data_IF_989264433843
#
_entry.id   IF_989264433843
#
_cell.length_a   1.000
_cell.length_b   1.000
_cell.length_c   1.000
_cell.angle_alpha   90.00
_cell.angle_beta   90.00
_cell.angle_gamma   90.00
#
_symmetry.space_group_name_H-M   'P 1'
#
loop_
_entity.id
_entity.type
_entity.pdbx_description
1 polymer ?
#
# COMPACT_ATOMS: atom_id res chain seq x y z
N UNK A 1 2.18 21.94 9.12
CA UNK A 1 2.63 20.96 8.41
C UNK A 1 1.20 20.02 8.49
N UNK A 2 1.16 19.40 7.25
CA UNK A 2 0.13 18.72 6.99
C UNK A 2 0.34 16.81 7.00
N UNK A 3 -0.66 16.36 7.62
CA UNK A 3 -0.14 15.09 8.02
C UNK A 3 -1.21 14.07 7.10
N UNK A 4 -0.56 13.49 6.10
CA UNK A 4 -1.21 12.96 4.97
C UNK A 4 -2.50 11.63 5.91
N UNK A 5 -3.73 11.74 5.40
CA UNK A 5 -4.76 10.44 6.16
C UNK A 5 -3.79 9.07 5.71
N UNK A 6 -3.80 8.67 6.51
CA UNK A 6 -2.69 6.94 6.97
C UNK A 6 -3.31 6.21 5.88
N UNK A 7 -4.72 5.65 5.43
CA UNK A 7 -5.62 5.21 4.57
C UNK A 7 -5.05 5.34 3.40
N UNK A 8 -4.81 6.69 3.32
CA UNK A 8 -4.07 6.68 1.69
C UNK A 8 -2.62 6.93 1.68
N UNK A 9 -1.97 6.96 2.35
CA UNK A 9 -0.39 6.76 2.26
C UNK A 9 -0.74 5.55 2.32
N UNK A 10 -0.99 4.20 3.30
CA UNK A 10 -0.50 3.05 3.11
C UNK A 10 -1.08 2.99 1.38
N UNK A 11 -2.13 2.89 0.83
CA UNK A 11 -1.55 2.73 -0.59
C UNK A 11 -1.22 2.81 -1.36
N UNK A 12 -0.92 4.47 -1.25
CA UNK A 12 0.33 5.03 -1.78
C UNK A 12 1.86 4.63 -1.64
N UNK A 13 2.06 4.09 -0.76
CA UNK A 13 3.52 3.08 -0.14
C UNK A 13 3.44 1.85 -0.96
N UNK A 14 2.45 0.97 -1.24
CA UNK A 14 2.59 -0.11 -2.07
C UNK A 14 3.16 0.05 -3.83
N UNK A 15 2.47 1.66 -3.87
CA UNK A 15 2.69 2.10 -5.25
C UNK A 15 4.50 2.70 -5.32
N UNK A 16 5.04 3.44 -4.47
CA UNK A 16 6.22 4.03 -4.27
C UNK A 16 7.23 2.46 -3.98
N UNK A 17 6.96 1.88 -3.17
CA UNK A 17 7.65 0.42 -3.48
C UNK A 17 8.18 -0.13 -4.40
N UNK A 18 6.98 -0.68 -5.23
CA UNK A 18 7.18 -1.22 -6.82
C UNK A 18 8.22 -0.27 -8.05
N UNK A 19 7.82 1.50 -7.63
CA UNK A 19 9.15 1.97 -8.68
C UNK A 19 10.51 2.14 -8.06
N UNK A 20 10.43 1.89 -6.72
CA UNK A 20 12.18 1.68 -6.39
C UNK A 20 13.04 0.49 -6.56
N UNK A 21 13.41 -0.58 -7.76
CA UNK A 21 13.36 -1.23 -7.71
C UNK A 21 14.98 -1.35 -8.14
N UNK A 22 15.82 -0.37 -8.34
CA UNK A 22 17.71 -0.63 -8.78
C UNK A 22 18.55 -0.32 -7.58
N UNK A 23 19.40 -0.79 -7.26
CA UNK A 23 20.95 -0.08 -6.22
C UNK A 23 20.27 0.41 -4.94
N UNK A 24 20.30 1.65 -4.64
CA UNK A 24 19.75 1.79 -3.09
C UNK A 24 18.29 1.97 -3.43
N UNK A 25 17.82 1.83 -4.62
CA UNK A 25 15.99 1.83 -3.68
C UNK A 25 15.43 0.63 -3.68
N UNK A 26 16.29 -0.74 -3.85
CA UNK A 26 15.62 -1.62 -2.89
C UNK A 26 15.52 -1.85 -1.98
N UNK A 27 16.36 -1.22 -0.58
CA UNK A 27 16.33 -0.82 0.19
C UNK A 27 15.50 0.14 0.95
N UNK A 28 15.16 1.10 -0.13
CA UNK A 28 14.07 2.43 0.31
C UNK A 28 12.81 1.73 0.02
N UNK A 29 12.41 0.46 -1.10
CA UNK A 29 11.24 0.22 -1.48
C UNK A 29 10.75 -0.95 -0.25
N UNK A 30 12.01 -1.76 0.51
CA UNK A 30 11.71 -2.27 1.88
C UNK A 30 10.79 -1.70 3.15
N UNK A 31 11.24 -0.83 3.22
CA UNK A 31 11.32 0.61 3.68
C UNK A 31 9.71 0.62 3.98
N UNK A 32 9.43 1.39 2.12
CA UNK A 32 7.95 1.66 2.15
C UNK A 32 7.06 0.50 1.81
N UNK A 33 7.27 -0.91 1.72
CA UNK A 33 6.41 -2.02 2.20
C UNK A 33 6.14 -2.28 3.73
N UNK A 34 7.58 -2.04 4.37
CA UNK A 34 7.08 -1.57 6.15
C UNK A 34 6.56 -0.72 6.87
N UNK A 35 6.53 0.38 5.94
CA UNK A 35 5.62 1.24 6.36
C UNK A 35 3.99 0.83 5.79
N UNK A 36 3.78 0.46 4.45
CA UNK A 36 2.39 0.25 3.99
C UNK A 36 1.51 -0.94 4.99
N UNK A 37 2.96 -2.37 5.67
CA UNK A 37 1.71 -3.16 5.85
C UNK A 37 1.65 -2.58 7.31
N UNK A 38 2.00 -1.55 7.93
CA UNK A 38 2.10 -1.55 9.37
C UNK A 38 0.53 -0.90 9.61
N UNK A 39 0.38 0.29 8.10
CA UNK A 39 -0.51 1.39 8.30
C UNK A 39 -1.85 0.04 7.87
N UNK A 40 -1.47 -0.54 6.88
CA UNK A 40 -2.66 -1.39 6.53
C UNK A 40 -3.28 -2.49 7.92
N UNK A 41 -1.97 -3.07 8.52
CA UNK A 41 -2.27 -3.71 9.59
C UNK A 41 -3.50 -2.76 10.52
N UNK A 42 -2.85 -1.77 11.39
CA UNK A 42 -3.56 -0.59 12.03
C UNK A 42 -4.89 -0.17 11.55
N UNK A 43 -4.86 0.40 10.40
CA UNK A 43 -6.33 0.65 9.58
C UNK A 43 -7.69 -0.66 9.68
N UNK A 44 -6.58 -1.85 9.54
CA UNK A 44 -7.83 -2.80 8.98
C UNK A 44 -8.14 -2.80 10.42
N UNK A 45 -7.31 -2.64 11.24
CA UNK A 45 -8.33 -2.94 12.96
C UNK A 45 -9.00 -1.95 13.19
N UNK A 46 -8.79 -0.46 13.53
CA UNK A 46 -9.18 0.44 13.79
C UNK A 46 -10.70 1.31 13.01
N UNK A 47 -10.10 1.29 11.46
CA UNK A 47 -10.61 2.09 10.51
C UNK A 47 -10.75 1.68 9.21
N UNK A 48 -11.30 -0.04 9.15
CA UNK A 48 -11.45 -0.80 7.83
C UNK A 48 -11.96 0.17 6.73
N UNK A 49 -13.24 0.22 7.06
CA UNK A 49 -14.15 1.14 6.12
C UNK A 49 -13.06 2.21 4.82
N UNK A 50 -12.49 3.01 5.81
CA UNK A 50 -11.78 4.50 5.58
C UNK A 50 -10.42 3.55 4.66
N UNK A 51 -9.91 2.24 5.21
CA UNK A 51 -8.57 1.71 4.18
C UNK A 51 -9.39 1.07 2.83
N UNK A 52 -10.70 0.01 2.85
CA UNK A 52 -11.29 -0.07 1.70
C UNK A 52 -11.40 0.85 1.13
N UNK A 53 -11.77 1.89 1.03
CA UNK A 53 -12.67 2.79 0.39
C UNK A 53 -10.96 3.74 -0.09
N UNK A 54 -10.08 3.49 0.10
CA UNK A 54 -8.65 4.24 -0.44
C UNK A 54 -8.29 3.05 -1.38
N UNK A 55 -7.85 1.80 -0.96
CA UNK A 55 -7.86 0.99 -1.78
C UNK A 55 -9.07 0.40 -2.63
N UNK A 56 -10.20 0.79 -3.00
CA UNK A 56 -10.86 0.77 -4.90
C UNK A 56 -10.57 2.09 -4.81
N UNK A 57 -10.71 3.16 -4.15
CA UNK A 57 -10.38 4.26 -5.21
C UNK A 57 -9.08 4.57 -6.07
N UNK A 58 -7.89 3.56 -5.48
CA UNK A 58 -6.83 3.27 -5.96
C UNK A 58 -6.81 2.05 -7.13
N UNK A 59 -7.54 1.30 -7.12
CA UNK A 59 -7.94 0.15 -7.61
C UNK A 59 -8.79 1.12 -9.33
N UNK A 60 -9.35 2.00 -9.15
CA UNK A 60 -10.14 2.87 -10.08
C UNK A 60 -8.99 3.95 -10.78
N UNK A 61 -8.27 4.19 -10.43
CA UNK A 61 -7.59 5.22 -10.43
C UNK A 61 -6.48 4.51 -12.09
N UNK A 62 -6.62 3.51 -12.53
CA UNK A 62 -6.15 2.70 -13.71
C UNK A 62 -5.35 1.66 -13.89
N UNK A 63 -5.22 1.45 -14.97
CA UNK A 63 -4.20 -0.07 -14.82
C UNK A 63 -2.96 -0.06 -14.36
N UNK A 64 -1.93 0.95 -14.05
CA UNK A 64 -0.98 1.86 -14.04
C UNK A 64 -0.65 1.21 -12.45
N UNK A 65 -1.61 1.89 -11.85
CA UNK A 65 -1.68 1.97 -10.36
C UNK A 65 -2.55 0.40 -9.69
N UNK A 66 -2.83 -0.40 -10.20
CA UNK A 66 -3.63 -2.01 -9.88
C UNK A 66 -2.18 -2.53 -10.48
N UNK A 67 -1.27 -2.68 -11.09
CA UNK A 67 0.24 -3.17 -11.83
C UNK A 67 1.07 -3.16 -10.50
N UNK A 68 1.12 -1.71 -10.26
CA UNK A 68 1.96 -1.04 -9.03
C UNK A 68 1.98 -1.74 -7.80
N UNK A 69 0.58 -1.59 -7.26
CA UNK A 69 0.16 -1.98 -6.17
C UNK A 69 0.12 -3.67 -6.04
N UNK A 70 -0.16 -4.53 -6.77
CA UNK A 70 -0.16 -5.78 -7.51
C UNK A 70 1.41 -6.51 -7.15
N UNK A 71 2.10 -5.68 -7.87
CA UNK A 71 3.91 -6.38 -7.72
C UNK A 71 4.36 -5.77 -6.45
N UNK A 72 3.79 -4.78 -5.35
CA UNK A 72 3.85 -4.82 -4.36
C UNK A 72 3.87 -5.93 -3.34
N UNK A 73 2.04 -6.29 -3.71
CA UNK A 73 1.35 -7.13 -2.69
C UNK A 73 1.97 -8.85 -2.96
N UNK A 74 2.57 -9.02 -4.05
CA UNK A 74 3.48 -9.95 -4.16
C UNK A 74 4.63 -10.35 -3.15
N UNK A 75 5.08 -9.33 -2.56
CA UNK A 75 6.30 -9.05 -1.79
C UNK A 75 5.76 -9.14 -0.33
N UNK A 76 4.43 -8.62 -0.29
CA UNK A 76 3.68 -9.07 0.93
C UNK A 76 2.39 -9.67 1.45
N UNK A 77 2.65 -11.07 1.17
CA UNK A 77 1.21 -11.73 1.02
C UNK A 77 0.43 -11.62 2.24
N UNK A 78 0.36 -10.96 3.16
CA UNK A 78 0.20 -11.25 4.70
C UNK A 78 -1.19 -9.79 4.43
N UNK A 79 -0.28 -8.59 3.78
CA UNK A 79 -0.98 -7.44 3.66
C UNK A 79 -2.08 -7.88 2.49
N UNK A 80 -1.14 -8.71 1.64
CA UNK A 80 -2.31 -9.02 0.77
C UNK A 80 -3.41 -9.31 1.11
N UNK A 81 -3.76 -10.56 2.07
CA UNK A 81 -4.51 -11.20 2.39
C UNK A 81 -5.49 -9.97 3.36
N UNK A 82 -4.90 -9.49 3.75
CA UNK A 82 -6.03 -8.09 4.50
C UNK A 82 -6.47 -7.31 3.80
N UNK A 83 -5.89 -6.72 2.25
CA UNK A 83 -6.31 -5.77 1.31
C UNK A 83 -7.73 -6.77 0.84
N UNK A 84 -7.30 -7.84 0.43
CA UNK A 84 -8.17 -8.73 -0.43
C UNK A 84 -9.54 -9.37 0.47
N UNK A 85 -9.46 -9.37 1.68
CA UNK A 85 -10.82 -9.54 2.62
C UNK A 85 -11.30 -8.67 2.95
N UNK A 86 -11.16 -7.16 2.66
CA UNK A 86 -12.24 -6.01 2.68
C UNK A 86 -13.39 -5.68 1.87
#
# INVERSE_FOLDING_TARGET
>A
MQVPRPERYAIHKLIIADRRRDGAGSLKASKDREQAAFLVEAMAEDRPDDLSLAYDTAMEAGPRWREHIANSLKRMPDTGKILSAM
#
